data_IF_138425960807
#
_entry.id   IF_138425960807
#
_cell.length_a   1.000
_cell.length_b   1.000
_cell.length_c   1.000
_cell.angle_alpha   90.00
_cell.angle_beta   90.00
_cell.angle_gamma   90.00
#
_symmetry.space_group_name_H-M   'P 1'
#
loop_
_entity.id
_entity.type
_entity.pdbx_description
1 polymer ?
#
# COMPACT_ATOMS: atom_id res chain seq x y z
N UNK A 1 1.40 15.29 39.32
CA UNK A 1 0.35 15.09 38.46
C UNK A 1 1.59 14.18 36.95
N UNK A 2 1.26 13.26 36.91
CA UNK A 2 1.70 12.68 35.70
C UNK A 2 1.90 13.46 34.22
N UNK A 3 3.02 13.98 34.13
CA UNK A 3 3.23 14.67 33.01
C UNK A 3 2.37 13.91 31.21
N UNK A 4 1.38 15.24 31.15
CA UNK A 4 0.86 14.04 29.97
C UNK A 4 1.63 14.74 28.41
N UNK A 5 2.92 13.90 28.21
CA UNK A 5 3.51 14.29 27.11
C UNK A 5 2.46 14.41 25.78
N UNK A 6 2.33 15.65 24.84
CA UNK A 6 1.51 16.06 24.13
C UNK A 6 2.44 14.41 23.14
N UNK A 7 1.91 13.59 22.43
CA UNK A 7 1.92 12.54 21.32
C UNK A 7 2.52 12.89 20.19
N UNK A 8 1.78 14.14 19.77
CA UNK A 8 2.33 14.95 18.57
C UNK A 8 3.53 15.03 18.36
N UNK A 9 4.36 13.96 17.35
CA UNK A 9 5.71 14.31 17.29
C UNK A 9 5.31 14.84 15.35
N UNK A 10 5.58 15.75 15.00
CA UNK A 10 5.30 17.05 14.21
C UNK A 10 6.25 16.52 12.97
N UNK A 11 6.18 15.79 12.19
CA UNK A 11 7.49 15.70 10.82
C UNK A 11 7.79 14.69 10.37
N UNK A 12 7.46 13.63 11.37
CA UNK A 12 7.38 12.19 10.87
C UNK A 12 6.29 11.12 11.19
N UNK A 13 5.82 10.79 10.39
CA UNK A 13 4.98 9.92 10.14
C UNK A 13 5.42 8.51 11.30
N UNK A 14 3.93 7.77 12.07
CA UNK A 14 4.40 7.25 13.55
C UNK A 14 3.20 5.83 13.01
N UNK A 15 3.87 5.02 14.19
CA UNK A 15 2.96 3.70 13.91
C UNK A 15 3.44 2.86 15.46
N UNK A 16 2.38 1.64 15.69
CA UNK A 16 2.97 1.33 17.14
C UNK A 16 1.61 2.14 18.19
N UNK A 17 3.08 2.28 19.61
CA UNK A 17 2.57 2.74 20.50
C UNK A 17 2.63 4.47 20.56
N UNK A 18 3.09 4.91 19.11
CA UNK A 18 2.73 6.42 19.14
C UNK A 18 1.84 6.69 17.96
N UNK A 19 0.40 5.75 17.79
CA UNK A 19 -0.25 5.73 16.59
C UNK A 19 -1.45 5.53 17.96
N UNK A 20 -2.57 6.83 18.03
CA UNK A 20 -3.20 6.96 18.73
C UNK A 20 -4.75 7.52 17.84
N UNK A 21 -6.07 7.04 18.73
CA UNK A 21 -7.25 7.56 18.56
C UNK A 21 -7.87 7.39 17.05
N UNK A 22 -7.15 5.88 16.29
CA UNK A 22 -7.60 5.33 15.31
C UNK A 22 -8.15 4.06 15.09
N UNK A 23 -7.96 3.15 16.05
CA UNK A 23 -8.55 1.60 16.39
C UNK A 23 -9.20 1.27 15.55
N UNK A 24 -10.67 1.80 15.08
CA UNK A 24 -11.88 1.72 15.04
C UNK A 24 -11.65 1.41 13.43
N UNK A 25 -10.76 2.43 12.52
CA UNK A 25 -10.62 2.52 11.05
C UNK A 25 -9.54 2.00 10.78
N UNK A 26 -8.72 1.20 11.66
CA UNK A 26 -7.67 0.45 11.56
C UNK A 26 -8.77 -1.10 11.28
N UNK A 27 -9.41 -1.63 12.20
CA UNK A 27 -10.51 -2.53 12.19
C UNK A 27 -11.59 -2.51 11.01
N UNK A 28 -12.07 -1.38 10.96
CA UNK A 28 -12.90 -1.28 9.94
C UNK A 28 -12.18 -1.81 8.31
N UNK A 29 -11.07 -1.43 8.70
CA UNK A 29 -10.27 -1.34 7.02
C UNK A 29 -10.09 -3.01 7.03
N UNK A 30 -9.55 -3.63 8.07
CA UNK A 30 -8.90 -5.01 8.35
C UNK A 30 -9.87 -6.04 8.17
N UNK A 31 -11.05 -5.77 8.66
CA UNK A 31 -11.85 -6.56 9.58
C UNK A 31 -13.06 -6.27 8.63
N UNK A 32 -13.53 -5.35 7.76
CA UNK A 32 -14.35 -4.81 7.27
C UNK A 32 -15.07 -5.55 5.96
N UNK A 33 -15.72 -5.43 5.28
CA UNK A 33 -16.44 -6.16 3.64
C UNK A 33 -16.24 -5.22 2.95
N UNK A 34 -15.35 -4.07 2.76
CA UNK A 34 -14.66 -3.51 1.66
C UNK A 34 -13.09 -3.91 1.41
N UNK A 35 -13.20 -3.81 0.21
CA UNK A 35 -11.81 -4.48 -0.56
C UNK A 35 -11.28 -3.60 -1.47
N UNK A 36 -11.58 -2.21 -1.23
CA UNK A 36 -11.42 -0.78 -1.70
C UNK A 36 -11.67 0.37 -1.07
N UNK A 37 -10.97 0.84 -0.47
CA UNK A 37 -10.92 2.09 0.60
C UNK A 37 -9.74 3.63 0.35
N UNK A 38 -10.97 4.62 0.23
CA UNK A 38 -9.94 5.62 -0.03
C UNK A 38 -10.17 6.56 0.77
N UNK A 39 -9.06 6.87 1.41
CA UNK A 39 -8.42 7.64 2.49
C UNK A 39 -8.35 8.84 1.75
N UNK A 40 -9.63 10.36 2.05
CA UNK A 40 -9.17 11.55 1.76
C UNK A 40 -8.94 12.23 3.17
N UNK A 41 -8.17 13.45 3.15
CA UNK A 41 -7.70 14.50 4.49
C UNK A 41 -6.85 15.21 4.00
N UNK A 42 -6.32 16.60 4.87
CA UNK A 42 -5.87 17.30 4.64
C UNK A 42 -4.30 16.80 4.98
N UNK A 43 -3.13 17.90 4.20
CA UNK A 43 -2.24 17.31 4.92
C UNK A 43 -1.59 17.12 5.73
N UNK A 44 -0.72 15.92 6.51
CA UNK A 44 -0.48 16.03 7.74
C UNK A 44 -1.57 15.67 8.71
N UNK A 45 -2.86 15.15 8.29
CA UNK A 45 -3.76 14.33 9.11
C UNK A 45 -3.38 12.50 9.34
N UNK A 46 -2.38 12.47 8.93
CA UNK A 46 -1.70 11.41 9.63
C UNK A 46 -2.18 10.02 8.44
N UNK A 47 -2.37 10.41 7.27
CA UNK A 47 -2.79 9.50 6.19
C UNK A 47 -1.53 8.33 6.29
N UNK A 48 -0.15 8.54 5.63
CA UNK A 48 0.40 7.53 5.63
C UNK A 48 0.97 7.02 7.53
N UNK A 49 0.65 7.44 8.52
CA UNK A 49 0.91 6.71 9.93
C UNK A 49 -0.41 5.49 10.27
N UNK A 50 -1.56 6.03 9.57
CA UNK A 50 -2.20 5.01 9.39
C UNK A 50 -2.15 3.89 7.87
N UNK A 51 -1.87 4.27 6.95
CA UNK A 51 -1.48 3.30 6.30
C UNK A 51 -0.24 2.32 6.51
N UNK A 52 1.16 3.01 7.42
CA UNK A 52 1.95 2.08 8.41
C UNK A 52 1.42 1.24 9.48
N UNK A 53 0.60 1.90 9.91
CA UNK A 53 -0.50 1.15 10.81
C UNK A 53 -1.11 -0.52 10.05
N UNK A 54 -1.73 -0.01 9.28
CA UNK A 54 -2.86 -1.01 8.34
C UNK A 54 -1.26 -2.54 8.59
N UNK A 55 0.07 -1.45 7.83
CA UNK A 55 0.68 -2.38 7.49
C UNK A 55 1.36 -3.09 8.52
N UNK A 56 1.43 -2.49 9.50
CA UNK A 56 1.97 -3.34 10.89
C UNK A 56 1.01 -4.39 11.66
N UNK A 57 -0.34 -4.12 11.57
CA UNK A 57 -1.32 -4.56 12.39
C UNK A 57 -2.14 -5.72 11.37
N UNK A 58 -1.97 -5.64 10.11
CA UNK A 58 -2.49 -7.04 9.33
C UNK A 58 -2.07 -7.95 9.60
N UNK A 59 -1.25 -8.43 10.13
CA UNK A 59 -1.15 -9.83 10.55
C UNK A 59 -0.89 -11.08 8.98
N UNK A 60 -0.85 -12.23 9.63
CA UNK A 60 -0.58 -13.23 8.78
C UNK A 60 -2.00 -13.57 7.75
N UNK A 61 -3.03 -12.98 7.66
CA UNK A 61 -4.07 -13.03 6.73
C UNK A 61 -3.50 -12.17 5.42
N UNK A 62 -2.87 -10.98 5.78
CA UNK A 62 -2.75 -10.20 4.43
C UNK A 62 -1.04 -10.60 4.12
N UNK A 63 -0.71 -9.97 2.67
CA UNK A 63 0.41 -9.81 2.55
C UNK A 63 0.52 -8.16 2.37
N UNK A 64 1.03 -7.18 3.43
CA UNK A 64 0.88 -5.84 3.20
C UNK A 64 2.36 -5.06 2.28
N UNK A 65 2.23 -4.37 1.50
CA UNK A 65 2.84 -3.78 0.55
C UNK A 65 2.19 -2.43 0.55
N UNK A 66 3.02 -1.48 1.10
CA UNK A 66 3.31 0.22 1.12
C UNK A 66 3.71 0.85 -0.18
N UNK A 67 2.99 1.41 -1.01
CA UNK A 67 3.72 1.66 -2.71
C UNK A 67 3.15 3.34 -2.20
N UNK A 68 4.18 3.89 -2.27
CA UNK A 68 4.54 5.77 -1.93
C UNK A 68 4.48 5.92 -3.84
N UNK A 69 3.87 6.44 -3.97
CA UNK A 69 3.91 6.98 -6.00
C UNK A 69 4.14 7.92 -6.31
N UNK A 70 4.82 8.90 -5.15
CA UNK A 70 5.51 10.59 -5.41
C UNK A 70 6.13 10.21 -6.14
N UNK A 71 5.83 10.89 -6.98
CA UNK A 71 6.95 11.66 -7.87
C UNK A 71 7.12 10.61 -9.54
N UNK A 72 5.60 9.55 -9.65
CA UNK A 72 5.80 8.70 -10.52
C UNK A 72 5.13 9.88 -11.73
N UNK A 73 5.31 10.28 -13.04
CA UNK A 73 5.46 10.71 -13.62
C UNK A 73 4.37 10.20 -14.83
N UNK A 74 4.69 9.15 -15.02
CA UNK A 74 4.51 7.31 -16.03
C UNK A 74 3.93 6.07 -15.48
N UNK A 75 3.83 5.39 -16.28
CA UNK A 75 3.50 4.15 -16.01
C UNK A 75 4.79 3.49 -15.68
N UNK A 76 5.89 3.91 -16.45
CA UNK A 76 7.41 3.40 -15.82
C UNK A 76 8.07 3.80 -14.46
N UNK A 77 7.87 4.73 -13.78
CA UNK A 77 7.81 5.51 -13.04
C UNK A 77 7.22 4.82 -11.87
N UNK A 78 6.17 4.30 -12.01
CA UNK A 78 4.91 3.71 -10.75
C UNK A 78 5.34 1.95 -11.61
N UNK A 79 6.27 1.85 -12.09
CA UNK A 79 6.72 0.26 -11.95
C UNK A 79 8.04 0.49 -11.31
N UNK A 80 8.66 1.41 -11.24
CA UNK A 80 9.68 1.51 -10.42
C UNK A 80 9.58 2.08 -9.01
N UNK A 81 8.78 2.90 -8.52
CA UNK A 81 8.58 2.81 -7.19
C UNK A 81 8.06 1.31 -6.80
N UNK A 82 7.08 0.71 -7.22
CA UNK A 82 6.43 -0.47 -6.97
C UNK A 82 7.51 -1.70 -6.62
N UNK A 83 8.94 -1.37 -7.77
CA UNK A 83 9.68 -2.10 -7.24
C UNK A 83 10.65 -1.98 -6.05
N UNK A 84 10.80 -0.53 -6.02
CA UNK A 84 11.53 -0.25 -4.94
C UNK A 84 10.69 -0.46 -3.49
N UNK A 85 9.48 -0.22 -3.58
CA UNK A 85 8.20 -0.96 -2.38
C UNK A 85 8.63 -2.33 -2.01
N UNK A 86 8.60 -3.01 -2.66
CA UNK A 86 9.06 -4.83 -3.00
C UNK A 86 10.62 -5.02 -2.15
N UNK A 87 11.42 -4.30 -2.63
CA UNK A 87 12.81 -4.23 -2.15
C UNK A 87 12.96 -4.01 -0.94
N UNK A 88 12.51 -2.63 -0.30
CA UNK A 88 12.19 -2.53 0.72
C UNK A 88 11.96 -3.41 1.37
N UNK A 89 10.72 -4.55 1.30
CA UNK A 89 9.92 -5.68 2.01
C UNK A 89 10.37 -6.98 1.73
N UNK A 90 11.81 -6.58 1.27
CA UNK A 90 12.43 -7.95 0.62
C UNK A 90 11.87 -9.09 1.92
N UNK A 91 12.31 -9.40 2.87
CA UNK A 91 12.40 -10.44 3.59
C UNK A 91 10.87 -11.13 3.70
N UNK A 92 9.68 -10.01 4.23
CA UNK A 92 8.56 -10.52 3.96
C UNK A 92 8.05 -10.80 2.36
N UNK A 93 8.28 -10.70 1.26
CA UNK A 93 8.03 -11.04 0.24
C UNK A 93 8.67 -12.04 -0.23
N UNK A 94 9.74 -12.24 0.09
CA UNK A 94 10.62 -14.07 -0.12
C UNK A 94 9.93 -14.75 0.63
N UNK A 95 9.69 -14.80 1.69
CA UNK A 95 8.42 -16.13 2.29
C UNK A 95 7.47 -16.44 1.55
N UNK A 96 6.87 -15.40 0.99
CA UNK A 96 5.66 -15.39 -0.19
C UNK A 96 6.09 -16.27 -1.43
N UNK A 97 7.20 -16.31 -1.77
CA UNK A 97 7.92 -16.44 -2.93
C UNK A 97 8.50 -15.73 -4.12
N UNK A 98 8.06 -14.20 -3.13
CA UNK A 98 8.69 -13.11 -4.58
C UNK A 98 10.10 -12.80 -4.54
N UNK A 99 10.38 -13.07 -5.74
CA UNK A 99 12.22 -12.58 -5.81
C UNK A 99 12.18 -10.87 -6.72
N UNK A 100 12.75 -10.23 -6.10
CA UNK A 100 13.03 -9.07 -6.96
C UNK A 100 14.04 -8.97 -8.34
N UNK A 101 14.50 -10.03 -8.94
CA UNK A 101 15.18 -9.93 -9.96
C UNK A 101 13.78 -10.85 -10.76
N UNK A 102 12.83 -11.73 -10.57
CA UNK A 102 11.85 -11.93 -11.44
C UNK A 102 10.86 -10.73 -11.73
N UNK A 103 10.76 -9.87 -10.78
CA UNK A 103 9.96 -8.65 -11.12
C UNK A 103 10.73 -7.57 -11.58
N UNK A 104 12.15 -7.25 -11.89
CA UNK A 104 12.35 -6.05 -12.54
C UNK A 104 12.41 -6.40 -13.85
N UNK A 105 12.24 -7.18 -14.93
CA UNK A 105 11.49 -7.57 -16.03
C UNK A 105 10.69 -7.17 -16.84
N UNK A 106 9.18 -7.43 -15.58
CA UNK A 106 7.73 -7.13 -15.62
C UNK A 106 7.10 -6.06 -15.50
N UNK A 107 6.09 -5.56 -16.20
CA UNK A 107 5.89 -4.12 -16.66
C UNK A 107 5.09 -4.15 -15.45
N UNK A 108 4.26 -3.17 -14.90
CA UNK A 108 3.81 -1.94 -14.09
C UNK A 108 2.56 -3.56 -13.35
N UNK A 109 1.78 -4.04 -14.81
CA UNK A 109 0.82 -4.70 -14.83
C UNK A 109 0.75 -6.68 -14.63
N UNK A 110 2.17 -6.99 -14.81
CA UNK A 110 2.88 -8.20 -14.92
C UNK A 110 2.83 -8.08 -13.28
N UNK A 111 3.88 -6.89 -12.34
CA UNK A 111 3.80 -7.22 -11.32
C UNK A 111 3.37 -7.38 -10.58
N UNK A 112 2.17 -6.15 -10.59
CA UNK A 112 0.67 -6.10 -9.91
C UNK A 112 0.08 -7.76 -9.80
N UNK A 113 0.19 -8.35 -10.79
CA UNK A 113 -0.32 -9.88 -11.20
C UNK A 113 0.60 -11.12 -10.15
N UNK A 114 1.69 -10.76 -10.59
CA UNK A 114 2.73 -11.45 -10.17
C UNK A 114 2.20 -11.42 -8.28
N UNK A 115 2.81 -10.07 -7.88
CA UNK A 115 2.30 -10.02 -6.16
C UNK A 115 1.21 -10.49 -5.93
N UNK A 116 0.01 -10.51 -6.78
CA UNK A 116 -1.30 -11.16 -6.35
C UNK A 116 -0.97 -12.66 -6.14
N UNK A 117 -0.62 -13.04 -7.23
CA UNK A 117 -0.61 -14.44 -7.23
C UNK A 117 -0.05 -14.97 -6.53
N UNK A 118 1.94 -14.55 -5.94
CA UNK A 118 2.13 -15.24 -5.12
C UNK A 118 1.66 -15.02 -3.73
N UNK A 119 1.26 -13.82 -3.23
CA UNK A 119 0.10 -14.02 -1.78
C UNK A 119 -1.09 -14.68 -2.18
N UNK A 120 -1.82 -15.40 -2.79
CA UNK A 120 -2.20 -16.23 -2.61
C UNK A 120 -2.02 -17.88 -2.99
N UNK A 121 -0.68 -17.88 -3.68
CA UNK A 121 -0.06 -19.10 -3.16
C UNK A 121 0.21 -18.90 -1.75
N UNK A 122 0.71 -18.26 -1.04
CA UNK A 122 1.19 -18.51 0.63
C UNK A 122 -0.31 -18.46 1.11
N UNK A 123 -1.59 -18.16 0.67
CA UNK A 123 -2.56 -18.34 1.36
C UNK A 123 -2.82 -16.83 2.01
N UNK A 124 -2.69 -16.12 1.92
CA UNK A 124 -2.52 -14.51 1.78
C UNK A 124 -3.48 -13.66 0.82
N UNK A 125 -4.14 -12.64 1.27
CA UNK A 125 -4.43 -11.77 0.78
C UNK A 125 -3.66 -10.55 0.07
N UNK A 126 -3.09 -10.04 -0.74
CA UNK A 126 -2.46 -8.82 -1.01
C UNK A 126 -3.09 -7.66 -0.66
N UNK A 127 -2.50 -7.10 0.18
CA UNK A 127 -2.86 -5.86 1.03
C UNK A 127 -1.70 -4.20 0.00
N UNK A 128 -2.70 -3.85 -0.55
CA UNK A 128 -2.03 -2.48 -1.39
C UNK A 128 -2.40 -1.28 -0.66
N UNK A 129 -1.75 -0.76 0.10
CA UNK A 129 -1.26 0.73 0.59
C UNK A 129 -0.52 1.43 -0.07
N UNK A 130 -1.68 2.32 -0.87
CA UNK A 130 -1.37 3.14 -1.92
C UNK A 130 -1.36 4.59 -1.12
N UNK A 131 0.11 5.29 -1.22
CA UNK A 131 0.09 6.91 -0.44
C UNK A 131 0.44 7.75 -1.94
N UNK A 132 0.24 9.32 -1.56
CA UNK A 132 0.72 10.13 -2.32
C UNK A 132 -0.19 9.74 -4.06
N UNK A 133 -1.25 9.00 -3.91
CA UNK A 133 -2.23 8.98 -5.01
C UNK A 133 -2.57 9.88 -6.30
N UNK A 134 -2.52 11.33 -5.79
CA UNK A 134 -2.71 12.38 -6.49
C UNK A 134 -1.70 12.30 -7.43
N UNK A 135 -0.76 11.72 -8.04
CA UNK A 135 -0.12 11.25 -8.62
C UNK A 135 -0.32 10.63 -9.78
N UNK A 136 -1.38 9.68 -9.45
CA UNK A 136 -2.51 9.14 -10.84
C UNK A 136 -2.84 9.94 -11.85
N UNK A 137 -3.30 11.45 -10.88
CA UNK A 137 -3.52 12.56 -12.23
C UNK A 137 -2.61 12.75 -13.05
N UNK A 138 -1.58 13.23 -12.85
CA UNK A 138 -0.24 13.30 -14.03
C UNK A 138 -0.10 11.74 -15.04
N UNK A 139 -0.32 10.50 -14.33
CA UNK A 139 0.01 9.47 -15.15
C UNK A 139 -1.49 9.69 -15.83
N UNK A 140 -2.67 9.71 -15.74
CA UNK A 140 -3.76 9.81 -16.53
C UNK A 140 -3.30 10.72 -17.58
N UNK A 141 -2.73 11.87 -17.71
CA UNK A 141 -2.23 13.07 -18.80
C UNK A 141 -1.10 12.08 -19.81
N UNK A 142 -0.28 11.66 -19.38
CA UNK A 142 0.78 11.13 -19.93
C UNK A 142 0.29 9.66 -20.43
N UNK A 143 -0.05 8.87 -19.45
CA UNK A 143 -0.67 7.07 -20.06
C UNK A 143 -2.18 7.19 -19.82
N UNK A 144 -3.37 7.41 -20.38
CA UNK A 144 -4.49 7.47 -20.27
C UNK A 144 -5.22 6.47 -19.91
N UNK A 145 -4.64 5.06 -20.48
CA UNK A 145 -4.82 3.48 -20.30
C UNK A 145 -4.45 3.30 -18.82
N UNK A 146 -3.49 3.46 -18.19
CA UNK A 146 -3.04 3.22 -16.82
C UNK A 146 -4.07 3.21 -15.85
N UNK A 147 -4.88 4.22 -15.59
CA UNK A 147 -6.22 4.55 -14.75
C UNK A 147 -6.69 3.12 -14.75
N UNK A 148 -7.72 3.27 -15.72
CA UNK A 148 -8.66 2.35 -15.96
C UNK A 148 -8.28 0.70 -15.59
N UNK A 149 -7.14 0.57 -16.26
CA UNK A 149 -6.88 -0.43 -15.92
C UNK A 149 -6.02 -1.21 -13.93
N UNK A 150 -5.22 0.09 -13.42
CA UNK A 150 -5.30 -0.36 -12.42
C UNK A 150 -6.71 -0.24 -11.79
N UNK A 151 -7.79 0.50 -11.68
CA UNK A 151 -9.04 0.44 -11.38
C UNK A 151 -9.51 -1.11 -11.31
N UNK A 152 -9.51 -0.94 -12.45
CA UNK A 152 -10.08 -2.40 -13.13
C UNK A 152 -8.80 -3.91 -12.46
N UNK A 153 -7.72 -3.45 -12.07
CA UNK A 153 -7.16 -4.71 -10.71
C UNK A 153 -8.02 -4.27 -9.43
N UNK A 154 -8.04 -3.27 -9.53
CA UNK A 154 -8.13 -3.07 -7.57
C UNK A 154 -9.84 -3.98 -7.30
N UNK A 155 -10.72 -3.11 -8.32
CA UNK A 155 -12.29 -3.68 -8.30
C UNK A 155 -12.83 -5.25 -8.62
N UNK A 156 -11.31 -5.82 -9.42
CA UNK A 156 -12.14 -7.43 -10.66
C UNK A 156 -11.36 -8.19 -9.02
N UNK A 157 -10.65 -7.89 -8.46
CA UNK A 157 -9.54 -8.67 -7.44
C UNK A 157 -10.68 -9.31 -6.45
N UNK A 158 -10.87 -10.87 -6.64
CA UNK A 158 -10.46 -11.87 -5.40
C UNK A 158 -9.03 -11.77 -4.97
N UNK A 159 -8.78 -11.82 -3.42
CA UNK A 159 -7.10 -11.90 -3.02
C UNK A 159 -6.48 -10.53 -2.99
N UNK A 160 -7.13 -9.23 -3.53
CA UNK A 160 -6.59 -8.06 -3.17
C UNK A 160 -7.61 -7.32 -2.29
N UNK A 161 -6.97 -6.01 -1.44
CA UNK A 161 -7.15 -5.48 -0.71
C UNK A 161 -6.71 -4.13 -0.70
N UNK A 162 -7.04 -2.89 -0.95
CA UNK A 162 -6.17 -1.74 -1.72
C UNK A 162 -6.97 -0.73 -0.81
#
# INVERSE_FOLDING_TARGET
>A
MPNRKNPFIAGNWVRGENFFGRDDRVREILDGKYRYVWIAGTRRIGKTSLLKELELRCGDTYLPLFWNMQGASDADGLAELLLESVEDAEERFAESGVTVAEMESLSLFEMLRYLKKCARQSGKTLLLLCDECEELLNIETANPEVLPRLRRFFQQGEGVLT
#
